data_IF_687136521301
#
_entry.id   IF_687136521301
#
_cell.length_a   1.000
_cell.length_b   1.000
_cell.length_c   1.000
_cell.angle_alpha   90.00
_cell.angle_beta   90.00
_cell.angle_gamma   90.00
#
_symmetry.space_group_name_H-M   'P 1'
#
loop_
_entity.id
_entity.type
_entity.pdbx_description
1 polymer ?
#
# COMPACT_ATOMS: atom_id res chain seq x y z
N UNK A 1 -21.54 -11.92 17.79
CA UNK A 1 -20.54 -12.15 16.70
C UNK A 1 -20.28 -9.94 16.55
N UNK A 2 -21.50 -9.75 16.44
CA UNK A 2 -22.04 -8.01 16.10
C UNK A 2 -21.26 -7.49 16.66
N UNK A 3 -21.40 -7.50 18.34
CA UNK A 3 -20.80 -6.85 19.34
C UNK A 3 -19.37 -7.29 19.22
N UNK A 4 -18.83 -8.50 19.28
CA UNK A 4 -17.36 -8.47 19.58
C UNK A 4 -16.63 -9.03 18.67
N UNK A 5 -16.81 -9.08 17.08
CA UNK A 5 -16.32 -9.77 16.07
C UNK A 5 -15.96 -11.50 15.96
N UNK A 6 -16.62 -11.89 17.47
CA UNK A 6 -16.18 -13.07 17.81
C UNK A 6 -17.28 -14.25 17.99
N UNK A 7 -17.62 -15.48 17.82
CA UNK A 7 -16.74 -16.59 17.09
C UNK A 7 -16.76 -16.03 15.34
N UNK A 8 -15.10 -16.14 14.96
CA UNK A 8 -15.55 -15.86 12.86
C UNK A 8 -16.71 -17.03 12.38
N UNK A 9 -17.32 -16.14 11.54
CA UNK A 9 -18.69 -16.86 10.38
C UNK A 9 -18.00 -16.69 9.39
N UNK A 10 -17.58 -18.16 8.58
CA UNK A 10 -17.47 -18.84 7.77
C UNK A 10 -18.30 -18.85 6.36
N UNK A 11 -18.74 -18.84 5.31
CA UNK A 11 -19.65 -19.31 4.53
C UNK A 11 -19.04 -20.52 3.61
N UNK A 12 -19.24 -21.44 4.12
CA UNK A 12 -18.88 -22.91 4.05
C UNK A 12 -18.82 -23.03 2.39
N UNK A 13 -19.92 -23.06 2.17
CA UNK A 13 -20.36 -23.33 0.74
C UNK A 13 -19.85 -22.53 -0.27
N UNK A 14 -19.88 -21.31 -0.25
CA UNK A 14 -18.93 -19.81 -0.70
C UNK A 14 -17.55 -20.67 -1.04
N UNK A 15 -17.25 -20.85 0.30
CA UNK A 15 -15.76 -21.58 0.23
C UNK A 15 -15.39 -22.48 -0.41
N UNK A 16 -15.90 -23.82 -0.37
CA UNK A 16 -16.24 -24.98 -1.11
C UNK A 16 -16.78 -24.67 -2.85
N UNK A 17 -17.16 -23.44 -3.09
CA UNK A 17 -17.63 -23.03 -4.38
C UNK A 17 -16.02 -22.32 -5.06
N UNK A 18 -15.09 -21.63 -4.29
CA UNK A 18 -14.74 -21.00 -4.93
C UNK A 18 -13.35 -21.19 -4.85
N UNK A 19 -13.14 -22.59 -4.17
CA UNK A 19 -11.50 -23.43 -3.83
C UNK A 19 -11.01 -23.79 -5.03
N UNK A 20 -10.14 -23.76 -4.89
CA UNK A 20 -9.02 -23.73 -6.02
C UNK A 20 -8.78 -25.96 -5.65
N UNK A 21 -9.16 -26.36 -4.68
CA UNK A 21 -8.72 -27.97 -4.65
C UNK A 21 -10.25 -28.58 -3.86
N UNK A 22 -11.73 -28.23 -4.85
CA UNK A 22 -12.53 -28.83 -5.27
C UNK A 22 -12.82 -30.19 -5.80
N UNK A 23 -11.18 -30.51 -6.65
CA UNK A 23 -11.21 -31.79 -7.34
C UNK A 23 -10.73 -32.51 -6.01
N UNK A 24 -9.94 -32.51 -4.96
CA UNK A 24 -9.73 -33.19 -3.65
C UNK A 24 -10.82 -33.82 -2.49
N UNK A 25 -11.82 -32.87 -2.42
CA UNK A 25 -13.13 -33.30 -1.72
C UNK A 25 -13.40 -31.63 -1.00
N UNK A 26 -14.71 -31.86 0.34
CA UNK A 26 -15.16 -31.19 1.02
C UNK A 26 -14.10 -30.07 1.72
N UNK A 27 -14.21 -29.15 2.10
CA UNK A 27 -13.86 -28.21 3.01
C UNK A 27 -14.44 -28.05 3.98
N UNK A 28 -14.12 -28.58 5.33
CA UNK A 28 -15.24 -28.67 6.36
C UNK A 28 -15.00 -28.00 7.48
N UNK A 29 -14.01 -27.24 7.74
CA UNK A 29 -13.90 -26.01 8.80
C UNK A 29 -12.08 -25.29 7.87
N UNK A 30 -12.06 -24.27 8.71
CA UNK A 30 -10.90 -23.46 8.89
C UNK A 30 -9.95 -23.56 10.51
N UNK A 31 -8.70 -22.78 10.17
CA UNK A 31 -8.19 -22.65 11.54
C UNK A 31 -8.46 -21.81 12.33
N UNK A 32 -8.39 -21.79 13.22
CA UNK A 32 -8.29 -20.46 14.60
C UNK A 32 -8.79 -18.84 14.11
N UNK A 33 -7.91 -18.59 12.96
CA UNK A 33 -7.66 -17.22 12.38
C UNK A 33 -8.22 -17.23 10.94
N UNK A 34 -8.96 -18.22 10.54
CA UNK A 34 -9.78 -18.14 9.33
C UNK A 34 -8.78 -18.17 8.40
N UNK A 35 -7.71 -18.34 8.04
CA UNK A 35 -6.80 -17.57 6.98
C UNK A 35 -6.16 -19.06 6.03
N UNK A 36 -6.38 -20.22 6.90
CA UNK A 36 -6.33 -21.70 6.24
C UNK A 36 -8.06 -22.15 5.68
N UNK A 37 -8.66 -21.97 4.69
CA UNK A 37 -9.04 -22.81 3.72
C UNK A 37 -8.81 -23.61 2.79
N UNK A 38 -8.84 -25.01 3.14
CA UNK A 38 -8.68 -25.72 2.39
C UNK A 38 -8.90 -27.26 2.77
N UNK A 39 -8.51 -28.03 2.29
CA UNK A 39 -9.30 -29.57 2.34
C UNK A 39 -8.28 -30.17 3.40
N UNK A 40 -8.81 -30.92 4.12
CA UNK A 40 -8.35 -32.18 5.05
C UNK A 40 -9.47 -33.19 4.99
N UNK A 41 -8.41 -34.33 5.72
CA UNK A 41 -9.03 -35.69 5.76
C UNK A 41 -8.77 -35.88 7.04
N UNK A 42 -8.73 -37.82 7.33
CA UNK A 42 -8.49 -38.76 8.08
C UNK A 42 -6.94 -38.72 7.75
N UNK A 43 -6.51 -38.72 6.68
CA UNK A 43 -5.07 -39.36 6.34
C UNK A 43 -4.31 -37.81 6.08
N UNK A 44 -5.04 -36.92 5.83
CA UNK A 44 -4.46 -35.48 5.51
C UNK A 44 -4.43 -34.40 6.16
N UNK A 45 -3.65 -33.52 6.87
CA UNK A 45 -4.48 -32.41 7.61
C UNK A 45 -3.77 -31.09 7.33
N UNK A 46 -4.37 -30.06 6.80
CA UNK A 46 -3.95 -29.26 6.10
C UNK A 46 -2.70 -28.31 6.66
N UNK A 47 -1.93 -27.76 5.73
CA UNK A 47 -0.74 -26.76 6.58
C UNK A 47 -0.72 -26.01 5.76
N UNK A 48 -0.57 -24.78 5.99
CA UNK A 48 -0.44 -23.94 5.24
C UNK A 48 0.83 -22.96 5.42
N UNK A 49 2.06 -22.67 4.98
CA UNK A 49 3.16 -21.46 4.99
C UNK A 49 2.98 -20.25 4.25
N UNK A 50 3.27 -19.30 5.73
CA UNK A 50 2.60 -17.84 5.66
C UNK A 50 3.71 -16.79 5.51
N UNK A 51 3.59 -15.83 4.72
CA UNK A 51 4.58 -14.86 5.01
C UNK A 51 3.81 -13.97 4.55
N UNK A 52 4.21 -12.44 4.89
CA UNK A 52 3.41 -10.94 4.75
C UNK A 52 4.41 -10.23 4.25
N UNK A 53 4.41 -9.14 3.42
CA UNK A 53 4.84 -8.00 2.66
C UNK A 53 4.76 -6.88 2.97
N UNK A 54 5.69 -5.72 3.46
CA UNK A 54 5.26 -4.49 3.66
C UNK A 54 5.03 -4.22 2.51
N UNK A 55 3.98 -3.15 1.85
CA UNK A 55 3.99 -1.91 0.91
C UNK A 55 4.58 -1.03 0.65
N UNK A 56 4.42 -0.62 2.52
CA UNK A 56 5.38 0.81 2.67
C UNK A 56 6.60 0.60 2.51
N UNK A 57 7.42 -0.69 2.30
CA UNK A 57 8.78 -0.57 2.22
C UNK A 57 8.63 -0.42 0.32
N UNK A 58 8.12 -0.24 -0.30
CA UNK A 58 8.31 0.25 -1.83
C UNK A 58 7.68 1.49 -2.39
N UNK A 59 7.60 2.17 -1.46
CA UNK A 59 7.42 3.46 -1.79
C UNK A 59 9.00 4.08 -1.94
N UNK A 60 8.94 5.25 -3.49
CA UNK A 60 10.01 5.70 -3.27
C UNK A 60 9.48 7.18 -3.06
N UNK A 61 10.30 7.58 -2.41
CA UNK A 61 9.26 9.40 -1.70
C UNK A 61 10.25 10.32 -3.11
N UNK A 62 9.49 11.28 -3.33
CA UNK A 62 9.58 12.51 -4.21
C UNK A 62 11.24 13.42 -3.62
N UNK A 63 12.07 13.05 -4.45
CA UNK A 63 13.43 13.67 -4.25
C UNK A 63 12.79 15.04 -4.12
N UNK A 64 12.81 15.89 -3.22
CA UNK A 64 12.30 17.49 -2.69
C UNK A 64 13.60 18.07 -2.36
N UNK A 65 14.98 17.49 -2.27
CA UNK A 65 16.43 18.43 -1.79
C UNK A 65 16.35 19.85 -2.89
N UNK A 66 16.29 19.59 -3.73
CA UNK A 66 16.49 21.02 -4.45
C UNK A 66 15.61 21.96 -4.90
N UNK A 67 14.19 21.74 -4.46
CA UNK A 67 12.94 21.90 -4.61
C UNK A 67 12.62 22.96 -4.26
N UNK A 68 12.57 24.44 -4.88
CA UNK A 68 12.22 26.26 -4.46
C UNK A 68 11.05 26.28 -4.70
N UNK A 69 10.16 26.28 -4.00
CA UNK A 69 8.35 26.95 -4.23
C UNK A 69 8.28 28.21 -3.74
N UNK A 70 7.07 28.72 -4.51
CA UNK A 70 6.71 30.30 -4.26
C UNK A 70 5.36 29.76 -4.05
N UNK A 71 4.72 30.47 -3.10
CA UNK A 71 2.91 30.22 -2.51
C UNK A 71 2.88 31.43 -2.49
N UNK A 72 1.69 31.97 -3.67
CA UNK A 72 0.84 33.39 -3.44
C UNK A 72 0.02 32.95 -2.64
N UNK A 73 -0.47 33.87 -1.93
CA UNK A 73 -1.37 33.35 -0.31
C UNK A 73 -2.68 34.13 -0.74
N UNK A 74 -3.83 34.13 0.04
CA UNK A 74 -4.79 35.42 0.40
C UNK A 74 -5.31 35.06 2.04
N UNK A 75 -5.52 36.36 2.59
CA UNK A 75 -5.60 35.90 3.89
C UNK A 75 -7.32 34.66 4.25
N UNK A 76 -7.11 34.10 5.27
CA UNK A 76 -8.04 33.05 5.70
C UNK A 76 -8.61 31.97 4.87
N UNK A 77 -7.10 31.36 4.23
CA UNK A 77 -7.20 30.80 3.17
C UNK A 77 -6.59 29.28 3.74
N UNK A 78 -7.39 28.31 4.08
CA UNK A 78 -7.50 27.17 4.66
C UNK A 78 -6.33 25.68 3.89
N UNK A 79 -6.44 26.35 2.33
CA UNK A 79 -5.29 25.61 1.39
C UNK A 79 -3.88 25.83 1.33
N UNK A 80 -3.60 27.56 1.56
CA UNK A 80 -2.83 28.09 1.90
C UNK A 80 -2.41 27.26 3.24
N UNK A 81 -2.62 27.35 3.87
CA UNK A 81 -2.45 26.62 5.25
C UNK A 81 -1.86 25.45 5.11
N UNK A 82 -2.58 24.66 4.64
CA UNK A 82 -2.24 23.50 4.06
C UNK A 82 -0.86 23.12 3.34
N UNK A 83 -0.75 24.02 2.23
CA UNK A 83 0.20 23.56 1.29
C UNK A 83 1.49 24.15 2.09
N UNK A 84 1.59 25.22 2.59
CA UNK A 84 2.77 25.49 3.39
C UNK A 84 2.78 24.39 4.99
N UNK A 85 2.05 23.41 5.18
CA UNK A 85 2.27 22.68 5.87
C UNK A 85 3.23 21.58 5.14
N UNK A 86 2.76 20.84 4.01
CA UNK A 86 2.90 19.71 3.38
C UNK A 86 4.68 20.20 3.07
N UNK A 87 4.87 21.50 2.76
CA UNK A 87 6.27 21.96 1.90
C UNK A 87 7.18 21.30 3.38
N UNK A 88 6.80 22.39 4.93
CA UNK A 88 7.38 21.89 5.73
C UNK A 88 7.72 20.27 6.12
N UNK A 89 6.66 19.54 5.89
CA UNK A 89 6.59 18.41 6.49
C UNK A 89 7.91 17.76 5.15
N UNK A 90 8.04 17.68 4.38
CA UNK A 90 8.51 17.55 3.16
C UNK A 90 10.14 18.09 2.77
N UNK A 91 10.29 19.04 4.02
CA UNK A 91 11.48 20.08 3.96
C UNK A 91 12.07 20.71 2.91
N UNK A 92 10.83 21.33 2.09
CA UNK A 92 10.55 22.04 1.03
C UNK A 92 11.09 23.68 1.18
N UNK A 93 11.77 23.97 0.70
CA UNK A 93 12.37 25.77 0.39
C UNK A 93 11.18 26.26 -0.13
N UNK A 94 10.33 26.97 0.97
CA UNK A 94 9.29 27.72 -0.09
C UNK A 94 9.28 29.52 0.80
N UNK A 95 9.22 30.42 -0.33
CA UNK A 95 8.68 31.64 0.02
C UNK A 95 7.62 32.39 0.01
N UNK A 96 7.08 32.56 1.04
CA UNK A 96 5.01 33.29 0.39
C UNK A 96 4.90 34.93 0.07
N UNK A 97 4.34 35.09 -0.35
CA UNK A 97 3.92 36.39 -1.50
C UNK A 97 2.01 36.42 -1.07
N UNK A 98 1.88 37.46 -0.72
CA UNK A 98 0.39 37.80 -0.99
C UNK A 98 -0.17 38.24 -2.70
N UNK A 99 -1.23 37.72 -2.63
CA UNK A 99 -1.94 37.57 -4.12
C UNK A 99 -1.65 38.86 -5.06
N UNK A 100 -1.26 39.84 -4.16
CA UNK A 100 -1.55 41.18 -4.93
C UNK A 100 0.00 41.44 -5.40
N UNK A 101 1.08 40.75 -5.00
CA UNK A 101 2.32 40.58 -5.25
C UNK A 101 2.13 39.73 -7.17
N UNK A 102 1.49 38.53 -6.78
CA UNK A 102 1.40 38.44 -7.96
C UNK A 102 0.51 38.78 -9.16
N UNK A 103 -0.07 40.04 -8.99
CA UNK A 103 -0.83 40.90 -10.03
C UNK A 103 -0.21 42.24 -10.41
N UNK A 104 1.05 42.30 -9.64
CA UNK A 104 2.39 43.45 -9.75
C UNK A 104 3.24 42.71 -10.40
N UNK A 105 3.70 41.63 -10.25
CA UNK A 105 4.52 41.29 -11.34
C UNK A 105 4.37 41.17 -12.63
N UNK A 106 3.15 41.45 -13.37
CA UNK A 106 2.45 41.25 -14.84
C UNK A 106 2.51 39.33 -15.11
N UNK A 107 2.72 38.95 -14.17
CA UNK A 107 2.34 37.38 -14.17
C UNK A 107 0.46 36.96 -14.24
N UNK A 108 -0.22 36.98 -15.00
CA UNK A 108 -1.66 36.49 -15.16
C UNK A 108 -1.68 35.00 -13.99
N UNK A 109 -2.16 34.91 -12.89
CA UNK A 109 -3.01 33.85 -12.44
C UNK A 109 -3.45 33.17 -13.54
N UNK A 110 -3.03 31.86 -13.32
CA UNK A 110 -3.85 31.00 -13.99
C UNK A 110 -5.25 30.37 -13.13
N UNK A 111 -6.11 30.83 -13.32
CA UNK A 111 -7.27 30.25 -12.22
C UNK A 111 -7.78 31.50 -11.21
N UNK A 112 -9.44 30.97 -10.75
CA UNK A 112 -9.04 31.67 -9.63
C UNK A 112 -9.40 31.10 -8.02
N UNK A 113 -8.72 29.83 -7.91
CA UNK A 113 -8.35 29.36 -6.66
C UNK A 113 -6.55 29.47 -6.16
N UNK A 114 -6.87 29.13 -4.97
CA UNK A 114 -6.13 29.44 -4.03
C UNK A 114 -5.58 28.48 -3.21
N UNK A 115 -4.08 28.36 -2.62
CA UNK A 115 -3.28 28.63 -2.95
C UNK A 115 -2.94 28.71 -4.88
N UNK A 116 -2.43 29.88 -5.42
CA UNK A 116 -1.12 29.59 -6.44
C UNK A 116 0.42 29.28 -6.24
N UNK A 117 0.54 28.17 -6.71
CA UNK A 117 2.03 27.59 -6.67
C UNK A 117 3.16 27.43 -8.01
N UNK A 118 4.03 27.90 -7.49
CA UNK A 118 5.22 27.83 -8.84
C UNK A 118 6.30 26.99 -8.15
N UNK A 119 6.92 26.49 -9.04
CA UNK A 119 7.93 25.90 -9.38
C UNK A 119 9.04 26.89 -9.66
N UNK A 120 10.06 27.31 -8.66
CA UNK A 120 11.19 28.01 -9.05
C UNK A 120 12.61 27.52 -9.01
N UNK A 121 12.34 26.28 -8.98
CA UNK A 121 13.89 25.04 -9.34
C UNK A 121 14.70 25.77 -10.22
N UNK A 122 16.04 25.88 -10.40
CA UNK A 122 16.90 26.01 -11.97
C UNK A 122 16.34 27.43 -12.38
N UNK A 123 15.99 28.02 -11.36
CA UNK A 123 15.46 29.79 -12.28
C UNK A 123 14.31 29.46 -12.83
N UNK A 124 13.35 28.33 -13.03
CA UNK A 124 12.25 28.24 -13.65
C UNK A 124 11.61 29.19 -13.20
N UNK A 125 10.24 29.93 -13.36
CA UNK A 125 8.59 30.05 -12.73
C UNK A 125 7.87 29.40 -13.78
N UNK A 126 7.42 27.97 -13.00
CA UNK A 126 6.83 27.57 -13.88
C UNK A 126 5.64 27.02 -12.75
N UNK A 127 4.36 27.24 -13.51
CA UNK A 127 3.31 27.24 -12.23
C UNK A 127 2.36 25.62 -12.24
N UNK A 128 2.52 25.26 -11.50
CA UNK A 128 1.79 23.79 -10.57
C UNK A 128 0.73 23.94 -10.51
N UNK A 129 0.21 24.64 -9.93
CA UNK A 129 -1.52 24.98 -9.77
C UNK A 129 -1.66 25.05 -8.03
N UNK A 130 -2.56 24.72 -7.64
CA UNK A 130 -3.29 24.95 -6.16
C UNK A 130 -2.76 23.59 -5.30
N UNK A 131 -3.31 23.40 -4.10
CA UNK A 131 -2.84 22.76 -3.02
C UNK A 131 -2.73 20.87 -3.92
N UNK A 132 -3.68 20.86 -4.19
CA UNK A 132 -4.14 19.02 -4.71
C UNK A 132 -3.09 18.78 -6.00
N UNK A 133 -2.64 20.47 -6.76
CA UNK A 133 -1.93 19.64 -7.67
C UNK A 133 -0.25 19.27 -6.71
N UNK A 134 -0.31 20.55 -5.92
CA UNK A 134 1.11 20.05 -5.62
C UNK A 134 1.13 18.74 -4.27
N UNK A 135 0.23 18.90 -3.83
CA UNK A 135 -0.03 16.76 -3.02
C UNK A 135 0.21 16.34 -4.29
N UNK A 136 -0.19 16.32 -5.68
CA UNK A 136 -0.38 15.29 -6.69
C UNK A 136 1.10 15.12 -6.67
N UNK A 137 1.98 16.20 -7.00
CA UNK A 137 3.16 16.18 -7.69
C UNK A 137 4.09 15.55 -6.72
N UNK A 138 4.08 15.99 -5.18
CA UNK A 138 5.12 15.00 -3.89
C UNK A 138 4.36 13.90 -3.87
N UNK A 139 3.25 13.45 -4.07
CA UNK A 139 3.20 11.68 -4.04
C UNK A 139 3.95 11.02 -4.23
N UNK A 140 4.40 10.09 -3.29
CA UNK A 140 5.42 9.39 -3.84
C UNK A 140 4.85 8.15 -4.71
N UNK A 141 5.84 7.56 -5.34
CA UNK A 141 5.88 6.84 -6.36
C UNK A 141 6.02 5.37 -6.22
N UNK A 142 5.31 4.26 -6.39
CA UNK A 142 5.49 2.55 -6.10
C UNK A 142 6.44 1.63 -6.68
N UNK A 143 7.46 1.29 -6.22
CA UNK A 143 8.30 0.27 -6.75
C UNK A 143 7.69 -1.47 -7.27
N UNK A 144 7.47 -0.92 -8.08
CA UNK A 144 6.74 -2.28 -8.62
C UNK A 144 7.71 -3.65 -9.06
N UNK A 145 8.71 -2.88 -9.86
CA UNK A 145 9.99 -3.89 -10.39
C UNK A 145 10.64 -4.90 -8.96
N UNK A 146 10.78 -3.66 -7.73
CA UNK A 146 11.06 -4.61 -6.41
C UNK A 146 9.94 -5.32 -5.74
N UNK A 147 8.82 -4.81 -6.10
CA UNK A 147 7.70 -5.69 -5.12
C UNK A 147 7.93 -7.21 -6.07
N UNK A 148 7.82 -6.95 -7.14
CA UNK A 148 7.76 -8.41 -7.93
C UNK A 148 8.77 -8.98 -7.30
N UNK A 149 10.21 -8.62 -7.42
CA UNK A 149 11.39 -9.53 -7.38
C UNK A 149 11.10 -9.88 -5.81
N UNK A 150 11.10 -9.10 -4.75
CA UNK A 150 11.00 -9.82 -3.39
C UNK A 150 9.47 -10.76 -3.49
N UNK A 151 8.69 -10.81 -4.30
CA UNK A 151 7.23 -11.61 -4.35
C UNK A 151 8.01 -13.09 -5.02
N UNK A 152 9.07 -13.12 -5.91
CA UNK A 152 9.71 -14.22 -6.40
C UNK A 152 10.49 -14.62 -5.60
N UNK A 153 11.34 -14.21 -4.81
CA UNK A 153 12.17 -14.71 -3.42
C UNK A 153 11.18 -15.41 -2.61
N UNK A 154 10.11 -14.36 -2.44
CA UNK A 154 9.75 -15.04 -1.21
C UNK A 154 8.66 -16.37 -1.01
N UNK A 155 8.32 -16.44 -2.89
CA UNK A 155 7.58 -17.61 -3.54
C UNK A 155 8.33 -18.90 -3.00
N UNK A 156 9.76 -18.51 -3.72
CA UNK A 156 10.76 -19.88 -3.58
C UNK A 156 11.17 -20.41 -2.46
N UNK A 157 10.92 -18.88 -0.92
CA UNK A 157 11.39 -19.87 -0.03
C UNK A 157 10.28 -20.13 0.48
N UNK A 158 9.27 -19.90 0.87
CA UNK A 158 8.00 -20.55 1.05
C UNK A 158 8.08 -21.74 0.23
N UNK A 159 8.10 -21.87 -0.96
CA UNK A 159 7.93 -23.14 -0.98
C UNK A 159 9.08 -24.22 -0.65
N UNK A 160 10.62 -23.72 -0.56
CA UNK A 160 11.34 -24.54 0.10
C UNK A 160 11.26 -25.15 1.81
N UNK A 161 10.54 -23.97 2.14
CA UNK A 161 10.27 -24.31 3.57
C UNK A 161 9.41 -25.70 3.85
N UNK A 162 8.92 -26.01 2.86
CA UNK A 162 8.02 -27.03 2.41
C UNK A 162 8.67 -28.43 2.90
N UNK A 163 10.26 -28.21 1.91
CA UNK A 163 11.19 -29.53 2.06
C UNK A 163 11.60 -29.71 3.45
N UNK A 164 11.96 -28.75 3.88
CA UNK A 164 12.52 -28.47 5.59
C UNK A 164 11.89 -28.21 6.56
N UNK A 165 10.98 -28.37 6.75
CA UNK A 165 9.76 -28.10 8.11
C UNK A 165 9.66 -28.99 8.93
N UNK A 166 9.76 -28.75 9.97
CA UNK A 166 9.12 -30.17 10.86
C UNK A 166 7.55 -30.05 10.92
N UNK A 167 7.43 -31.61 10.96
CA UNK A 167 6.00 -31.59 10.50
C UNK A 167 5.56 -32.65 12.06
N UNK A 168 4.64 -31.84 12.84
CA UNK A 168 4.31 -32.76 14.18
C UNK A 168 3.72 -34.03 13.91
N UNK A 169 2.90 -34.34 12.81
CA UNK A 169 2.30 -35.55 12.16
C UNK A 169 2.49 -35.94 10.89
N UNK A 170 2.13 -37.59 10.50
CA UNK A 170 2.62 -37.81 8.86
C UNK A 170 1.16 -37.28 8.55
N UNK A 171 0.24 -36.98 8.56
CA UNK A 171 -0.98 -36.07 8.04
C UNK A 171 -0.64 -34.49 7.36
N UNK A 172 0.08 -34.11 8.98
CA UNK A 172 0.03 -32.87 8.02
C UNK A 172 1.57 -33.13 6.76
N UNK A 173 2.50 -33.49 7.22
CA UNK A 173 3.65 -33.78 6.60
C UNK A 173 3.07 -34.40 4.72
N UNK A 174 2.13 -35.32 4.76
CA UNK A 174 1.50 -35.69 3.71
C UNK A 174 0.67 -34.65 2.54
N UNK A 175 -0.07 -33.92 3.65
CA UNK A 175 -0.79 -32.98 3.00
C UNK A 175 0.19 -31.84 2.54
N UNK A 176 1.29 -31.16 3.54
CA UNK A 176 1.85 -30.33 3.00
C UNK A 176 2.70 -30.43 1.84
N UNK A 177 3.57 -31.70 1.98
CA UNK A 177 4.27 -32.14 0.67
C UNK A 177 3.53 -32.20 -0.82
N UNK A 178 2.15 -32.99 -0.29
CA UNK A 178 1.57 -33.43 -1.67
C UNK A 178 0.90 -31.98 -2.57
N UNK A 179 0.12 -31.17 -1.66
CA UNK A 179 -0.43 -29.73 -2.40
C UNK A 179 0.72 -28.18 -2.11
N UNK A 180 1.44 -28.09 -1.53
CA UNK A 180 2.47 -27.13 -1.38
C UNK A 180 1.68 -25.76 -1.49
N UNK A 181 0.70 -25.46 -0.64
CA UNK A 181 0.19 -24.91 0.09
C UNK A 181 1.41 -23.67 0.49
N UNK A 182 1.29 -22.19 0.12
CA UNK A 182 1.85 -21.07 0.31
C UNK A 182 0.30 -19.45 0.88
N UNK A 183 0.85 -19.37 1.58
CA UNK A 183 0.44 -17.90 1.96
C UNK A 183 1.20 -16.76 1.58
N UNK A 184 0.67 -15.92 1.03
CA UNK A 184 1.40 -14.79 0.53
C UNK A 184 0.61 -13.11 0.87
N UNK A 185 0.30 -13.00 1.76
CA UNK A 185 -0.55 -11.94 2.21
C UNK A 185 0.82 -10.06 1.80
N UNK A 186 -0.23 -9.18 2.30
CA UNK A 186 0.29 -7.40 2.07
C UNK A 186 0.16 -7.27 3.08
N UNK A 187 1.07 -6.44 4.17
CA UNK A 187 0.41 -5.08 5.07
C UNK A 187 1.03 -3.87 4.55
N UNK A 188 -0.35 -2.79 5.32
CA UNK A 188 -0.03 -1.29 5.04
C UNK A 188 -0.67 -0.56 3.39
N UNK A 189 -1.80 -1.91 3.63
CA UNK A 189 -2.51 -1.34 2.09
C UNK A 189 -3.80 -0.18 2.46
N UNK A 190 -3.43 0.25 3.48
CA UNK A 190 -4.37 1.48 3.58
C UNK A 190 -3.45 2.77 4.25
#
# INVERSE_FOLDING_TARGET
QIETGTPYMLYKDACNLKSNQQNLGMIKSSNLCTEIIEYSSPEETAVCNLASISLKKFLIPKDTSTMLIRIYTKPQCIYCTMAKNLCKEMNIVYTEEDYNALLLSGEKPVGVTFPQIYDMTNGTFTHIGGFSDLEKLLRPTFDYERLQDVVKVMTRNLNNIIDYNYYPTPETKTSNLRHRPIGLGVQGLA
#
